data_IF_580249724532
#
_entry.id   IF_580249724532
#
_cell.length_a   1.000
_cell.length_b   1.000
_cell.length_c   1.000
_cell.angle_alpha   90.00
_cell.angle_beta   90.00
_cell.angle_gamma   90.00
#
_symmetry.space_group_name_H-M   'P 1'
#
loop_
_entity.id
_entity.type
_entity.pdbx_description
1 polymer ?
#
# COMPACT_ATOMS: atom_id res chain seq x y z
N UNK A 1 63.54 31.80 10.38
CA UNK A 1 63.74 30.39 10.47
C UNK A 1 62.98 29.77 11.59
N UNK A 2 61.38 30.16 11.43
CA UNK A 2 60.63 29.73 12.32
C UNK A 2 59.27 29.70 11.74
N UNK A 3 58.96 29.90 10.31
CA UNK A 3 58.02 29.85 9.43
C UNK A 3 57.92 28.49 8.23
N UNK A 4 58.51 27.84 8.52
CA UNK A 4 58.86 26.69 7.52
C UNK A 4 58.20 24.96 8.98
N UNK A 5 57.91 25.21 10.11
CA UNK A 5 57.42 24.37 10.71
C UNK A 5 56.25 24.17 10.76
N UNK A 6 55.27 25.23 10.68
CA UNK A 6 53.74 25.18 10.75
C UNK A 6 52.84 24.25 9.58
N UNK A 7 53.79 24.23 8.46
CA UNK A 7 52.92 23.96 7.07
C UNK A 7 53.25 22.30 6.72
N UNK A 8 53.69 21.61 7.75
CA UNK A 8 54.05 19.98 7.60
C UNK A 8 53.03 19.37 8.67
N UNK A 9 52.10 19.56 8.91
CA UNK A 9 51.32 19.51 10.51
C UNK A 9 49.89 19.08 9.58
N UNK A 10 49.25 19.12 8.85
CA UNK A 10 47.97 18.80 8.13
C UNK A 10 47.58 18.13 6.98
N UNK A 11 48.73 17.10 7.04
CA UNK A 11 47.91 15.95 6.22
C UNK A 11 47.75 14.55 7.00
N UNK A 12 47.41 14.25 7.67
CA UNK A 12 46.89 12.63 8.52
C UNK A 12 46.11 12.78 9.00
N UNK A 13 44.91 13.50 8.13
CA UNK A 13 43.37 12.88 9.22
C UNK A 13 43.23 11.15 8.56
N UNK A 14 42.83 9.84 9.49
CA UNK A 14 42.86 9.28 8.62
C UNK A 14 41.53 8.95 7.72
N UNK A 15 41.86 8.91 6.91
CA UNK A 15 40.50 8.44 5.52
C UNK A 15 40.18 8.06 6.48
N UNK A 16 39.01 7.52 7.32
CA UNK A 16 37.94 6.42 7.23
C UNK A 16 37.52 6.03 6.71
N UNK A 17 38.05 5.31 5.30
CA UNK A 17 37.37 4.54 4.31
C UNK A 17 36.22 3.92 5.08
N UNK A 18 34.94 4.14 4.90
CA UNK A 18 33.98 3.25 5.84
C UNK A 18 33.92 2.45 4.19
N UNK A 19 34.67 1.22 4.26
CA UNK A 19 34.30 0.25 3.09
C UNK A 19 32.93 -0.03 3.73
N UNK A 20 32.15 0.08 2.94
CA UNK A 20 30.82 -0.17 3.07
C UNK A 20 30.58 -1.63 2.02
N UNK A 21 31.01 -2.65 2.37
CA UNK A 21 31.41 -3.95 1.51
C UNK A 21 29.93 -3.91 0.56
N UNK A 22 30.00 -4.43 -0.83
CA UNK A 22 29.37 -4.42 -2.12
C UNK A 22 29.46 -6.39 -1.92
N UNK A 23 28.24 -6.18 -2.93
CA UNK A 23 27.91 -7.61 -2.82
C UNK A 23 28.85 -8.58 -3.17
N UNK A 24 29.65 -8.16 -4.48
CA UNK A 24 30.77 -8.65 -5.16
C UNK A 24 31.82 -9.14 -4.31
N UNK A 25 32.22 -8.04 -2.99
CA UNK A 25 33.06 -8.10 -1.70
C UNK A 25 32.80 -9.67 -0.79
N UNK A 26 31.80 -9.86 -1.06
CA UNK A 26 31.08 -10.95 -0.20
C UNK A 26 31.28 -12.26 -1.05
N UNK A 27 31.09 -12.36 -2.47
CA UNK A 27 31.28 -13.46 -3.12
C UNK A 27 32.84 -13.47 -3.55
N UNK A 28 33.77 -12.46 -3.57
CA UNK A 28 34.80 -12.72 -3.45
C UNK A 28 35.41 -13.61 -2.05
N UNK A 29 35.16 -12.72 -0.98
CA UNK A 29 35.32 -13.02 0.60
C UNK A 29 35.09 -14.72 0.97
N UNK A 30 33.94 -14.81 0.02
CA UNK A 30 33.62 -16.49 0.56
C UNK A 30 34.64 -17.52 -0.03
N UNK A 31 35.13 -16.82 -1.46
CA UNK A 31 36.24 -17.52 -2.10
C UNK A 31 37.64 -17.50 -1.50
N UNK A 32 37.80 -16.71 -0.54
CA UNK A 32 39.36 -16.67 0.57
C UNK A 32 39.42 -17.05 1.60
N UNK A 33 38.17 -17.24 1.87
CA UNK A 33 37.68 -18.34 3.38
C UNK A 33 36.72 -17.54 4.49
N UNK A 34 36.21 -18.56 5.24
CA UNK A 34 35.39 -18.58 6.15
C UNK A 34 35.85 -17.27 7.08
N UNK A 35 36.78 -16.88 7.66
CA UNK A 35 37.15 -15.85 8.22
C UNK A 35 37.19 -14.68 7.80
N UNK A 36 37.74 -14.40 6.57
CA UNK A 36 36.87 -13.28 6.04
C UNK A 36 35.87 -13.00 5.26
N UNK A 37 35.10 -14.14 5.16
CA UNK A 37 33.83 -13.71 4.80
C UNK A 37 32.82 -13.58 5.98
N UNK A 38 32.91 -14.06 7.21
CA UNK A 38 32.56 -13.50 8.38
C UNK A 38 32.80 -11.95 8.69
N UNK A 39 33.90 -11.45 8.42
CA UNK A 39 34.47 -10.16 8.88
C UNK A 39 33.52 -9.42 7.32
N UNK A 40 33.55 -10.14 6.08
CA UNK A 40 33.03 -8.67 5.52
C UNK A 40 31.56 -8.76 5.56
N UNK A 41 30.89 -9.99 6.04
CA UNK A 41 29.33 -10.30 5.86
C UNK A 41 28.96 -8.79 7.36
N UNK A 42 29.82 -9.37 8.28
CA UNK A 42 29.36 -8.26 9.77
C UNK A 42 29.82 -6.79 8.57
N UNK A 43 30.41 -6.13 8.43
CA UNK A 43 30.73 -4.86 7.93
C UNK A 43 29.71 -4.83 6.69
N UNK A 44 29.23 -5.78 5.86
CA UNK A 44 28.08 -5.19 5.19
C UNK A 44 26.59 -5.72 5.89
N UNK A 45 26.36 -6.25 7.01
CA UNK A 45 25.09 -6.22 7.90
C UNK A 45 25.32 -4.60 8.61
N UNK A 46 26.38 -4.04 9.17
CA UNK A 46 26.35 -2.76 9.54
C UNK A 46 25.71 -1.84 8.99
N UNK A 47 26.83 -1.60 7.84
CA UNK A 47 25.89 -1.01 6.87
C UNK A 47 24.72 -0.54 5.87
N UNK A 48 24.01 -2.13 5.32
CA UNK A 48 23.33 -2.17 4.63
C UNK A 48 21.88 -3.17 5.64
N UNK A 49 22.13 -3.63 6.61
CA UNK A 49 20.76 -4.10 7.00
C UNK A 49 21.19 -5.54 7.55
N UNK A 50 20.40 -5.97 8.25
CA UNK A 50 20.93 -7.73 8.91
C UNK A 50 20.03 -8.69 7.76
N UNK A 51 21.25 -9.13 7.20
CA UNK A 51 20.91 -10.50 6.72
C UNK A 51 20.00 -11.38 6.76
N UNK A 52 18.76 -12.07 6.16
CA UNK A 52 18.22 -12.76 6.78
C UNK A 52 17.95 -13.66 6.12
N UNK A 53 18.25 -14.16 4.48
CA UNK A 53 18.63 -14.60 4.04
C UNK A 53 19.63 -14.55 2.84
N UNK A 54 20.51 -15.58 2.61
CA UNK A 54 21.06 -15.94 1.64
C UNK A 54 21.38 -16.71 0.47
N UNK A 55 21.68 -16.52 -0.85
CA UNK A 55 22.04 -17.54 -1.42
C UNK A 55 23.12 -17.20 -2.86
N UNK A 56 24.28 -18.28 -2.97
CA UNK A 56 25.57 -18.09 -3.62
C UNK A 56 25.63 -18.62 -4.68
N UNK A 57 25.24 -18.42 -6.21
CA UNK A 57 26.04 -19.08 -6.99
C UNK A 57 27.11 -19.93 -6.92
N UNK A 58 27.15 -21.07 -7.55
CA UNK A 58 28.33 -22.07 -7.41
C UNK A 58 29.58 -22.33 -8.78
N UNK A 59 29.15 -22.18 -9.59
CA UNK A 59 29.37 -22.35 -10.62
C UNK A 59 29.81 -20.78 -12.02
N UNK A 60 29.53 -19.46 -11.17
CA UNK A 60 29.49 -18.27 -11.69
C UNK A 60 29.14 -17.23 -10.60
N UNK A 61 29.77 -15.91 -10.89
CA UNK A 61 29.61 -14.86 -10.06
C UNK A 61 28.19 -14.33 -9.80
N UNK A 62 27.44 -15.08 -9.13
CA UNK A 62 25.79 -14.50 -8.78
C UNK A 62 26.31 -14.66 -7.08
N UNK A 63 25.29 -13.51 -6.91
CA UNK A 63 24.43 -14.54 -5.25
C UNK A 63 22.96 -12.67 -5.33
N UNK A 64 22.28 -12.93 -4.31
CA UNK A 64 21.02 -12.71 -3.79
C UNK A 64 20.52 -12.74 -2.54
N UNK A 65 20.57 -11.79 -1.63
CA UNK A 65 20.57 -11.44 -0.50
C UNK A 65 19.04 -11.06 -0.22
N UNK A 66 18.39 -11.49 0.98
CA UNK A 66 17.23 -11.32 1.47
C UNK A 66 17.51 -9.77 2.72
N UNK A 67 17.75 -8.54 2.89
CA UNK A 67 17.73 -7.96 3.84
C UNK A 67 16.98 -7.29 4.50
N UNK A 68 16.98 -6.98 5.66
CA UNK A 68 16.30 -6.26 6.71
C UNK A 68 17.10 -4.65 7.17
N UNK A 69 16.70 -4.00 6.16
CA UNK A 69 16.95 -2.55 6.48
C UNK A 69 16.59 -2.06 7.36
N UNK A 70 17.25 -0.69 8.43
CA UNK A 70 16.06 0.36 8.87
C UNK A 70 16.14 1.16 8.08
N UNK A 71 15.13 2.17 7.45
CA UNK A 71 14.98 3.04 7.09
C UNK A 71 14.31 4.63 7.45
N UNK A 72 15.14 5.28 7.63
CA UNK A 72 14.48 7.04 8.36
C UNK A 72 13.26 7.15 7.36
N UNK A 73 12.20 7.74 8.08
CA UNK A 73 11.24 8.19 6.50
C UNK A 73 11.12 9.65 6.83
N UNK A 74 12.33 9.77 5.35
CA UNK A 74 12.22 11.53 5.08
C UNK A 74 13.18 12.32 5.93
N UNK A 75 13.22 13.53 5.13
CA UNK A 75 14.57 14.32 5.47
C UNK A 75 14.60 14.61 7.15
N UNK A 76 13.80 15.07 7.41
CA UNK A 76 13.43 15.31 8.87
C UNK A 76 13.52 14.13 9.92
N UNK A 77 14.00 13.80 10.12
CA UNK A 77 14.48 12.37 11.05
C UNK A 77 12.77 11.64 11.50
N UNK A 78 12.08 11.76 10.42
CA UNK A 78 10.66 10.62 10.76
C UNK A 78 11.11 8.99 11.37
N UNK A 79 10.07 8.59 11.86
CA UNK A 79 9.84 7.27 12.79
C UNK A 79 10.88 6.12 11.43
N UNK A 80 11.76 5.56 12.20
CA UNK A 80 12.68 4.37 11.66
C UNK A 80 11.34 2.94 11.41
N UNK A 81 11.64 2.64 9.98
CA UNK A 81 10.51 1.76 9.28
C UNK A 81 11.87 0.51 9.15
N UNK A 82 11.41 -0.57 9.72
CA UNK A 82 12.21 -1.94 8.81
C UNK A 82 11.45 -2.40 7.95
N UNK A 83 12.63 -1.94 6.54
CA UNK A 83 12.19 -2.38 5.22
C UNK A 83 12.95 -3.87 4.88
N UNK A 84 12.52 -4.46 4.11
CA UNK A 84 13.09 -5.56 3.36
C UNK A 84 13.19 -5.55 1.68
N UNK A 85 14.30 -5.55 2.06
CA UNK A 85 15.43 -5.34 0.84
C UNK A 85 16.19 -6.15 0.02
N UNK A 86 15.65 -6.74 -1.69
CA UNK A 86 16.42 -7.79 -1.98
C UNK A 86 17.74 -7.28 -2.82
N UNK A 87 18.63 -7.57 -2.34
CA UNK A 87 20.39 -7.00 -3.05
C UNK A 87 20.29 -8.69 -4.09
N UNK A 88 20.84 -8.59 -5.21
CA UNK A 88 20.70 -9.21 -6.45
C UNK A 88 22.38 -8.81 -7.05
N UNK A 89 22.90 -9.58 -7.19
CA UNK A 89 24.29 -9.34 -8.12
C UNK A 89 24.47 -10.46 -9.31
N UNK A 90 24.92 -10.37 -10.34
CA UNK A 90 24.70 -11.29 -11.09
C UNK A 90 26.08 -10.95 -12.33
N UNK A 91 26.81 -11.84 -13.23
CA UNK A 91 27.44 -11.65 -13.94
C UNK A 91 26.44 -11.69 -15.16
N UNK A 92 26.20 -10.37 -15.88
CA UNK A 92 25.21 -10.15 -17.24
C UNK A 92 25.98 -10.84 -18.19
N UNK A 93 27.18 -11.36 -18.56
CA UNK A 93 27.79 -11.98 -19.77
C UNK A 93 27.30 -13.16 -19.78
N UNK A 94 27.10 -13.84 -18.76
CA UNK A 94 26.82 -15.16 -18.22
C UNK A 94 25.47 -15.50 -18.17
N UNK A 95 24.58 -14.38 -18.35
CA UNK A 95 22.91 -13.82 -18.35
C UNK A 95 22.57 -14.00 -19.49
N UNK A 96 20.92 -14.33 -19.57
CA UNK A 96 20.43 -14.26 -20.79
C UNK A 96 19.42 -13.08 -20.49
N UNK A 97 19.25 -12.70 -21.70
CA UNK A 97 18.04 -11.32 -21.66
C UNK A 97 16.54 -11.14 -20.57
N UNK A 98 16.17 -12.70 -21.26
CA UNK A 98 15.14 -12.89 -20.36
C UNK A 98 15.37 -13.73 -19.00
N UNK A 99 16.16 -13.75 -18.38
CA UNK A 99 16.61 -13.44 -17.49
C UNK A 99 16.42 -12.11 -16.66
N UNK A 100 17.61 -11.25 -17.48
CA UNK A 100 17.60 -9.68 -17.01
C UNK A 100 16.28 -9.12 -16.92
N UNK A 101 15.22 -9.44 -18.02
CA UNK A 101 14.00 -8.91 -17.16
C UNK A 101 13.46 -8.97 -16.47
N UNK A 102 13.55 -10.61 -15.90
CA UNK A 102 12.65 -11.04 -14.72
C UNK A 102 13.32 -10.55 -13.67
N UNK A 103 14.71 -10.47 -13.10
CA UNK A 103 15.02 -9.74 -12.58
C UNK A 103 15.04 -8.12 -12.55
N UNK A 104 15.04 -7.40 -13.06
CA UNK A 104 14.69 -5.90 -13.81
C UNK A 104 13.00 -6.17 -13.24
N UNK A 105 12.41 -7.09 -13.59
CA UNK A 105 10.93 -6.86 -13.19
C UNK A 105 10.46 -6.91 -11.69
N UNK A 106 11.17 -8.05 -11.02
CA UNK A 106 11.28 -8.70 -9.24
C UNK A 106 11.81 -7.36 -8.79
N UNK A 107 13.01 -6.42 -8.83
CA UNK A 107 13.15 -5.17 -8.51
C UNK A 107 12.13 -4.08 -8.66
N UNK A 108 11.85 -3.85 -9.87
CA UNK A 108 10.80 -2.99 -9.91
C UNK A 108 9.71 -3.20 -8.79
N UNK A 109 8.86 -4.48 -8.84
CA UNK A 109 7.79 -4.77 -7.75
C UNK A 109 7.85 -4.09 -6.72
N UNK A 110 9.33 -5.54 -5.83
CA UNK A 110 9.81 -5.21 -4.90
C UNK A 110 10.25 -3.83 -3.94
N UNK A 111 10.51 -2.63 -5.11
CA UNK A 111 11.00 -1.39 -4.83
C UNK A 111 9.73 -0.74 -4.72
N UNK A 112 8.74 -0.65 -5.87
CA UNK A 112 7.23 -0.06 -5.90
C UNK A 112 6.35 -0.49 -4.12
N UNK A 113 6.57 -1.70 -3.87
CA UNK A 113 5.50 -2.25 -3.12
C UNK A 113 6.27 -2.52 -1.69
N UNK A 114 7.42 -2.04 -1.32
CA UNK A 114 8.25 -1.68 -0.55
C UNK A 114 7.92 -0.39 -0.02
N UNK A 115 7.48 0.48 -1.13
CA UNK A 115 6.86 1.88 -0.21
C UNK A 115 5.46 1.27 0.32
N UNK A 116 4.79 1.24 -0.80
CA UNK A 116 2.95 1.00 -0.51
C UNK A 116 2.50 -0.04 0.29
N UNK A 117 3.46 -1.05 0.95
CA UNK A 117 2.93 -2.31 1.75
C UNK A 117 3.64 -2.66 2.75
N UNK A 118 3.32 -2.31 4.07
CA UNK A 118 4.14 -2.74 5.46
C UNK A 118 3.88 -3.92 6.47
N UNK A 119 4.70 -3.71 6.73
CA UNK A 119 4.95 -5.25 7.78
C UNK A 119 4.75 -6.41 7.07
N UNK A 120 4.25 -7.56 7.38
CA UNK A 120 4.12 -9.01 7.27
C UNK A 120 3.84 -9.08 5.66
N UNK A 121 2.92 -8.12 5.05
CA UNK A 121 2.40 -8.57 3.44
C UNK A 121 3.85 -8.00 2.49
N UNK A 122 4.28 -6.88 3.02
CA UNK A 122 5.46 -6.80 2.76
C UNK A 122 6.75 -7.83 2.92
N UNK A 123 6.47 -8.63 4.06
CA UNK A 123 7.71 -9.81 3.94
C UNK A 123 7.53 -10.35 3.42
N UNK A 124 5.83 -11.30 2.86
CA UNK A 124 5.52 -12.26 2.26
C UNK A 124 6.32 -11.88 0.35
N UNK A 125 5.55 -10.89 0.09
CA UNK A 125 6.16 -10.23 -1.12
C UNK A 125 7.70 -10.40 -1.46
N UNK A 126 8.01 -9.97 -0.64
CA UNK A 126 9.43 -10.08 -0.54
C UNK A 126 10.64 -11.00 -0.43
N UNK A 127 10.13 -12.02 0.46
CA UNK A 127 10.77 -13.71 0.46
C UNK A 127 10.04 -14.08 -0.86
N UNK A 128 8.83 -14.32 -1.36
CA UNK A 128 8.26 -14.58 -2.32
C UNK A 128 9.14 -14.73 -3.90
N UNK A 129 9.07 -13.01 -4.03
CA UNK A 129 10.32 -12.88 -4.88
C UNK A 129 11.96 -13.24 -4.44
N UNK A 130 12.17 -13.27 -3.41
CA UNK A 130 13.97 -13.67 -3.22
C UNK A 130 13.70 -15.33 -3.87
N UNK A 131 12.43 -16.31 -3.38
CA UNK A 131 12.84 -17.28 -3.26
C UNK A 131 12.56 -17.80 -4.91
N UNK A 132 11.92 -17.14 -5.98
CA UNK A 132 11.51 -17.15 -7.31
C UNK A 132 13.07 -16.89 -8.07
N UNK A 133 13.20 -15.56 -7.28
CA UNK A 133 14.91 -14.99 -8.15
C UNK A 133 16.13 -16.46 -7.71
N UNK A 134 15.69 -17.11 -6.15
CA UNK A 134 16.94 -18.17 -5.93
C UNK A 134 16.78 -19.56 -6.90
N UNK A 135 15.39 -19.37 -7.00
CA UNK A 135 15.05 -20.62 -8.30
C UNK A 135 15.50 -20.40 -9.70
N UNK A 136 15.41 -19.37 -9.97
CA UNK A 136 15.81 -18.57 -11.20
C UNK A 136 17.38 -18.67 -11.15
N UNK A 137 18.04 -18.11 -10.28
CA UNK A 137 19.62 -18.38 -10.01
C UNK A 137 19.95 -19.10 -10.37
N UNK A 138 19.62 -20.28 -9.84
CA UNK A 138 19.85 -21.49 -9.39
C UNK A 138 19.95 -22.53 -10.64
N UNK A 139 18.85 -22.31 -11.53
CA UNK A 139 18.82 -22.93 -12.94
C UNK A 139 19.71 -22.38 -13.69
N UNK A 140 19.71 -21.00 -13.59
CA UNK A 140 21.21 -19.93 -14.22
C UNK A 140 21.96 -20.96 -14.10
N UNK A 141 22.44 -21.10 -12.79
CA UNK A 141 24.08 -21.42 -12.64
C UNK A 141 24.48 -23.01 -12.76
N UNK A 142 23.12 -23.83 -13.12
CA UNK A 142 23.31 -25.39 -13.50
C UNK A 142 23.26 -25.07 -14.81
N UNK A 143 23.01 -24.28 -15.67
CA UNK A 143 23.13 -24.38 -17.19
C UNK A 143 24.44 -23.48 -17.24
N UNK A 144 25.41 -22.94 -16.97
CA UNK A 144 26.47 -22.44 -17.02
C UNK A 144 27.45 -23.46 -18.07
N UNK A 145 27.79 -23.19 -18.84
CA UNK A 145 28.55 -24.04 -20.05
C UNK A 145 27.36 -25.25 -20.50
N UNK A 146 26.27 -25.04 -20.27
CA UNK A 146 25.41 -26.04 -20.82
C UNK A 146 24.81 -25.63 -22.21
N UNK A 147 25.21 -26.57 -23.50
CA UNK A 147 24.29 -26.64 -25.04
C UNK A 147 23.12 -26.37 -24.52
N UNK A 148 21.84 -26.86 -23.40
CA UNK A 148 20.83 -26.79 -23.38
C UNK A 148 20.13 -25.34 -22.77
N UNK A 149 21.00 -24.53 -22.60
CA UNK A 149 21.03 -23.10 -22.00
C UNK A 149 20.04 -22.12 -22.60
N UNK A 150 19.94 -22.00 -24.05
CA UNK A 150 18.95 -21.46 -25.11
C UNK A 150 17.93 -21.53 -25.20
N UNK A 151 17.66 -23.27 -24.72
CA UNK A 151 16.54 -24.03 -25.01
C UNK A 151 15.54 -23.94 -23.70
N UNK A 152 16.62 -23.83 -22.52
CA UNK A 152 15.60 -24.01 -20.91
C UNK A 152 15.50 -22.50 -20.27
N UNK A 153 16.39 -21.69 -20.75
CA UNK A 153 15.92 -20.66 -19.85
C UNK A 153 15.20 -19.47 -20.31
N UNK A 154 14.48 -20.05 -21.40
CA UNK A 154 13.52 -18.78 -21.39
C UNK A 154 11.82 -19.32 -20.76
N UNK A 155 11.79 -20.80 -20.95
CA UNK A 155 10.91 -21.53 -19.88
C UNK A 155 10.84 -21.24 -18.66
N UNK A 156 12.23 -20.98 -18.11
CA UNK A 156 12.62 -21.25 -16.35
C UNK A 156 12.39 -19.43 -16.14
N UNK A 157 12.60 -18.90 -16.64
CA UNK A 157 12.26 -17.15 -17.01
C UNK A 157 10.78 -16.70 -16.95
N UNK A 158 9.79 -17.74 -18.49
CA UNK A 158 8.51 -17.26 -18.15
C UNK A 158 7.83 -17.91 -17.22
N UNK A 159 7.90 -19.14 -16.74
CA UNK A 159 7.52 -19.80 -15.41
C UNK A 159 7.60 -18.46 -14.05
N UNK A 160 9.19 -18.23 -13.77
CA UNK A 160 9.42 -17.49 -13.17
C UNK A 160 8.85 -15.84 -12.72
N UNK A 161 8.48 -15.47 -14.01
CA UNK A 161 7.87 -14.04 -14.31
C UNK A 161 6.15 -14.08 -13.47
N UNK A 162 5.60 -15.47 -14.25
CA UNK A 162 4.32 -15.77 -13.70
C UNK A 162 4.13 -16.02 -12.10
N UNK A 163 5.37 -16.52 -11.74
CA UNK A 163 5.52 -16.74 -9.82
C UNK A 163 5.03 -14.88 -9.86
N UNK A 164 6.32 -14.45 -10.04
CA UNK A 164 6.11 -12.99 -9.37
C UNK A 164 4.83 -12.29 -9.73
N UNK A 165 4.04 -12.36 -10.58
CA UNK A 165 2.81 -11.83 -10.89
C UNK A 165 1.86 -12.08 -9.92
N UNK A 166 1.85 -13.55 -9.56
CA UNK A 166 0.89 -14.31 -8.84
C UNK A 166 1.24 -13.60 -7.35
N UNK A 167 2.39 -13.64 -7.09
CA UNK A 167 2.84 -13.36 -5.54
C UNK A 167 2.87 -11.95 -5.37
N UNK A 168 2.70 -10.58 -6.49
CA UNK A 168 2.28 -9.68 -6.57
C UNK A 168 0.78 -9.31 -6.18
N UNK A 169 -0.09 -10.24 -6.82
CA UNK A 169 -1.74 -10.06 -6.86
C UNK A 169 -2.12 -10.45 -5.59
N UNK A 170 -1.08 -11.68 -4.95
CA UNK A 170 -1.76 -11.90 -3.48
C UNK A 170 -1.85 -10.68 -2.73
N UNK A 171 -0.16 -10.22 -2.73
CA UNK A 171 0.24 -9.26 -2.13
C UNK A 171 -0.58 -8.51 -1.80
N UNK A 172 -1.05 -7.79 -3.26
CA UNK A 172 -2.14 -6.65 -3.55
C UNK A 172 -3.77 -7.14 -2.87
N UNK A 173 -3.67 -8.14 -3.32
CA UNK A 173 -5.45 -8.75 -2.29
C UNK A 173 -5.31 -8.49 -1.21
N UNK A 174 -4.67 -8.91 -0.23
CA UNK A 174 -3.84 -9.02 1.06
C UNK A 174 -3.88 -7.67 1.90
N UNK A 175 -3.11 -6.52 1.31
CA UNK A 175 -3.02 -5.70 1.50
C UNK A 175 -4.43 -4.66 1.22
N UNK A 176 -5.43 -4.81 0.28
CA UNK A 176 -6.45 -4.23 0.35
C UNK A 176 -7.78 -5.05 1.77
N UNK A 177 -7.23 -6.03 1.85
CA UNK A 177 -8.22 -6.65 3.08
C UNK A 177 -8.01 -6.22 4.10
N UNK A 178 -6.48 -5.82 4.50
CA UNK A 178 -6.14 -5.43 5.78
C UNK A 178 -6.30 -3.57 5.52
N UNK A 179 -6.85 -3.12 4.55
CA UNK A 179 -7.00 -1.54 4.38
C UNK A 179 -8.91 -1.87 4.55
N UNK A 180 -9.70 -2.39 4.60
CA UNK A 180 -10.45 -2.85 4.24
C UNK A 180 -11.04 -3.21 6.16
N UNK A 181 -10.45 -3.81 6.72
CA UNK A 181 -10.58 -3.74 7.73
C UNK A 181 -10.59 -2.97 8.61
N UNK A 182 -9.42 -2.01 8.53
CA UNK A 182 -9.56 -0.85 8.97
C UNK A 182 -10.40 0.67 9.09
N UNK A 183 -10.53 0.70 7.21
CA UNK A 183 -12.09 1.20 7.33
C UNK A 183 -13.25 0.47 7.89
N UNK A 184 -13.68 -0.74 7.77
CA UNK A 184 -14.72 -1.35 8.47
C UNK A 184 -14.22 -1.07 10.10
N UNK A 185 -13.67 -0.69 11.05
CA UNK A 185 -12.98 -0.12 12.26
C UNK A 185 -13.53 1.59 12.71
N UNK A 186 -13.38 1.86 11.60
CA UNK A 186 -13.54 3.51 11.27
C UNK A 186 -14.66 3.55 11.63
N UNK A 187 -15.75 2.88 10.65
CA UNK A 187 -16.97 2.77 10.52
C UNK A 187 -17.74 2.28 11.86
N UNK A 188 -17.55 1.52 12.14
CA UNK A 188 -17.79 0.99 14.00
C UNK A 188 -17.51 1.72 14.92
N UNK A 189 -16.26 2.66 14.57
CA UNK A 189 -15.77 4.12 15.69
C UNK A 189 -16.89 4.88 15.47
N UNK A 190 -16.80 5.70 13.96
CA UNK A 190 -18.04 6.45 13.73
C UNK A 190 -19.18 6.21 14.14
N UNK A 191 -19.74 5.11 14.10
CA UNK A 191 -21.29 4.34 15.20
C UNK A 191 -20.93 4.79 16.49
N UNK A 192 -20.26 4.59 16.97
CA UNK A 192 -20.38 4.49 18.42
C UNK A 192 -20.49 6.28 18.80
N UNK A 193 -19.64 6.91 18.27
CA UNK A 193 -19.44 8.30 17.99
C UNK A 193 -20.83 9.04 17.47
N UNK A 194 -21.63 8.59 16.79
CA UNK A 194 -22.82 8.87 16.71
C UNK A 194 -23.58 8.87 17.76
N UNK A 195 -23.91 7.37 17.94
CA UNK A 195 -24.29 7.13 19.73
C UNK A 195 -24.32 8.26 20.76
N UNK A 196 -23.26 8.68 20.89
CA UNK A 196 -22.16 9.12 21.72
C UNK A 196 -23.36 10.80 21.68
N UNK A 197 -22.81 11.68 20.49
CA UNK A 197 -23.61 12.49 20.28
C UNK A 197 -25.01 12.25 20.31
N UNK A 198 -25.66 11.45 19.97
CA UNK A 198 -27.48 11.24 20.23
C UNK A 198 -27.52 11.35 21.91
N UNK A 199 -26.90 10.67 22.81
CA UNK A 199 -26.70 10.57 24.14
C UNK A 199 -26.50 12.22 24.73
N UNK A 200 -25.99 12.51 24.23
CA UNK A 200 -25.76 14.12 24.69
C UNK A 200 -26.71 14.71 24.12
N UNK A 201 -27.29 15.02 22.83
CA UNK A 201 -28.53 15.78 22.78
C UNK A 201 -29.26 15.60 22.99
N UNK A 202 -29.82 14.22 23.97
CA UNK A 202 -30.90 14.36 25.00
C UNK A 202 -30.60 15.44 26.20
N UNK A 203 -29.41 15.91 26.60
CA UNK A 203 -29.41 16.53 27.66
C UNK A 203 -29.54 17.99 27.09
N UNK A 204 -29.35 18.67 25.68
CA UNK A 204 -29.99 19.55 25.03
C UNK A 204 -31.56 20.01 25.54
N UNK A 205 -31.73 20.91 25.92
CA UNK A 205 -33.03 21.70 26.05
C UNK A 205 -33.76 21.54 24.76
N UNK A 206 -34.29 20.64 24.24
CA UNK A 206 -34.68 20.92 22.85
C UNK A 206 -36.49 20.53 23.13
N UNK A 207 -38.04 21.32 22.42
CA UNK A 207 -38.53 20.47 21.92
C UNK A 207 -38.44 19.31 21.96
N UNK A 208 -39.30 18.87 23.09
CA UNK A 208 -39.26 16.99 22.95
C UNK A 208 -39.57 16.36 21.90
N UNK A 209 -40.64 16.84 21.41
CA UNK A 209 -41.19 16.74 19.08
C UNK A 209 -40.39 16.44 18.54
N UNK A 210 -39.36 17.98 18.38
CA UNK A 210 -38.82 17.94 17.34
C UNK A 210 -37.29 17.37 17.71
N UNK A 211 -36.79 17.29 19.38
CA UNK A 211 -35.65 16.37 19.29
C UNK A 211 -35.84 14.75 18.85
N UNK A 212 -36.99 14.70 19.56
CA UNK A 212 -36.74 12.57 19.21
C UNK A 212 -36.95 12.32 17.48
N UNK A 213 -37.77 13.49 17.13
CA UNK A 213 -37.53 13.11 15.32
C UNK A 213 -36.09 13.35 14.64
N UNK A 214 -35.44 14.33 15.07
CA UNK A 214 -33.97 14.78 14.66
C UNK A 214 -33.03 13.74 14.98
N UNK A 215 -33.33 12.84 15.99
CA UNK A 215 -32.41 11.75 16.89
C UNK A 215 -32.77 10.85 15.63
N UNK A 216 -34.03 10.32 14.91
CA UNK A 216 -34.24 9.59 14.74
C UNK A 216 -33.80 9.63 13.01
N UNK A 217 -33.97 10.63 12.76
CA UNK A 217 -33.31 10.94 11.27
C UNK A 217 -31.83 10.91 11.06
N UNK A 218 -30.82 11.49 12.28
CA UNK A 218 -29.42 11.26 12.60
C UNK A 218 -29.14 9.80 12.76
N UNK A 219 -30.21 8.36 12.92
CA UNK A 219 -29.89 7.45 13.35
C UNK A 219 -30.21 6.64 12.04
N UNK A 220 -30.78 7.36 11.66
CA UNK A 220 -31.68 6.39 10.30
C UNK A 220 -30.72 6.79 8.84
N UNK A 221 -30.47 8.19 8.55
CA UNK A 221 -29.30 8.44 8.12
C UNK A 221 -27.74 7.88 8.44
N UNK A 222 -27.29 7.39 9.21
CA UNK A 222 -26.38 6.99 9.88
C UNK A 222 -26.07 5.46 8.91
N UNK A 223 -27.62 4.76 9.64
CA UNK A 223 -27.58 3.25 8.60
C UNK A 223 -27.42 3.00 7.25
N UNK A 224 -28.43 4.49 6.77
CA UNK A 224 -28.29 4.34 5.25
C UNK A 224 -26.48 4.80 4.66
N UNK A 225 -25.95 5.86 5.44
CA UNK A 225 -24.75 5.41 4.77
C UNK A 225 -23.93 4.30 5.06
N UNK A 226 -24.18 3.41 6.13
CA UNK A 226 -23.20 2.10 6.65
C UNK A 226 -24.09 1.16 5.79
N UNK A 227 -25.31 0.77 5.39
CA UNK A 227 -25.25 -0.22 4.07
C UNK A 227 -25.06 0.28 2.97
N UNK A 228 -24.44 1.90 2.54
CA UNK A 228 -24.36 2.17 1.59
C UNK A 228 -22.54 1.65 1.30
N UNK A 229 -22.24 1.85 2.91
CA UNK A 229 -20.46 1.15 2.58
C UNK A 229 -20.18 -0.48 2.33
N UNK A 230 -21.33 -1.12 2.94
CA UNK A 230 -21.29 -2.75 3.20
C UNK A 230 -21.84 -3.00 1.78
N UNK A 231 -22.37 -2.41 0.89
CA UNK A 231 -22.69 -2.70 -0.43
C UNK A 231 -21.68 -2.94 -1.18
N UNK A 232 -21.15 -1.45 -1.18
CA UNK A 232 -20.07 -0.79 -1.74
C UNK A 232 -18.43 -2.15 -1.69
N UNK A 233 -18.43 -2.65 0.22
CA UNK A 233 -17.42 -3.27 0.17
C UNK A 233 -17.57 -4.92 -0.57
N UNK A 234 -18.71 -5.68 -0.19
CA UNK A 234 -19.61 -6.56 -0.91
C UNK A 234 -18.99 -7.26 -2.60
N UNK A 235 -19.22 -5.72 -3.57
CA UNK A 235 -19.03 -5.89 -4.53
C UNK A 235 -17.71 -5.73 -4.95
N UNK A 236 -16.24 -6.01 -4.02
CA UNK A 236 -15.41 -5.76 -4.39
C UNK A 236 -15.13 -4.53 -5.53
N UNK A 237 -16.01 -3.74 -5.39
CA UNK A 237 -15.63 -2.18 -6.45
C UNK A 237 -14.88 -1.66 -6.29
N UNK A 238 -13.59 -1.20 -6.92
CA UNK A 238 -12.44 -1.46 -6.50
C UNK A 238 -12.53 0.44 -5.54
N UNK A 239 -12.08 0.37 -4.61
CA UNK A 239 -11.68 0.91 -3.35
C UNK A 239 -10.52 1.46 -3.46
N UNK A 240 -9.81 2.64 -4.35
CA UNK A 240 -9.48 3.89 -4.84
C UNK A 240 -8.57 3.95 -3.26
N UNK A 241 -8.77 3.21 -2.54
CA UNK A 241 -8.00 3.44 -1.12
C UNK A 241 -6.87 3.24 -1.72
N UNK A 242 -5.71 4.29 -2.16
CA UNK A 242 -4.36 4.56 -2.40
C UNK A 242 -3.74 3.74 -1.38
N UNK A 243 -3.04 2.63 -1.59
CA UNK A 243 -2.30 1.92 -0.61
C UNK A 243 -0.92 3.16 -0.10
N UNK A 244 -0.97 4.03 -0.82
CA UNK A 244 -0.09 5.36 -0.12
C UNK A 244 -0.74 6.25 0.60
N UNK A 245 -1.80 6.44 1.26
CA UNK A 245 -2.78 7.01 2.21
C UNK A 245 -2.63 6.17 3.63
N UNK A 246 -2.05 6.72 4.35
CA UNK A 246 -1.55 6.50 6.03
C UNK A 246 -3.06 5.48 6.46
N UNK A 247 -2.63 4.50 7.41
CA UNK A 247 -3.85 3.82 7.90
C UNK A 247 -4.87 4.24 8.80
N UNK A 248 -4.41 5.64 9.02
CA UNK A 248 -4.95 6.82 10.10
C UNK A 248 -6.30 7.67 9.37
N UNK A 249 -5.25 7.81 7.91
CA UNK A 249 -6.56 8.49 6.76
C UNK A 249 -7.66 7.39 6.46
N UNK A 250 -7.53 6.38 6.19
CA UNK A 250 -8.27 5.65 5.37
C UNK A 250 -9.60 5.17 7.12
N UNK A 251 -8.98 5.11 8.26
CA UNK A 251 -9.70 4.66 8.91
C UNK A 251 -10.67 6.14 9.11
N UNK A 252 -10.44 7.09 9.48
CA UNK A 252 -11.16 8.60 9.83
C UNK A 252 -11.55 8.59 8.09
N UNK A 253 -11.73 8.20 7.28
CA UNK A 253 -12.47 8.31 6.05
C UNK A 253 -13.44 7.82 6.25
N UNK A 254 -13.84 6.34 7.17
CA UNK A 254 -14.59 5.59 7.02
C UNK A 254 -15.46 6.40 8.60
N UNK A 255 -14.75 7.21 9.57
CA UNK A 255 -15.60 7.76 10.32
C UNK A 255 -16.85 8.86 10.04
N UNK A 256 -16.17 9.92 8.61
CA UNK A 256 -16.21 10.59 8.59
C UNK A 256 -17.20 10.65 7.61
N UNK A 257 -17.86 9.25 6.70
CA UNK A 257 -18.60 9.00 6.03
C UNK A 257 -19.91 9.01 6.70
N UNK A 258 -19.97 8.21 7.70
CA UNK A 258 -21.40 7.85 9.01
C UNK A 258 -21.39 9.33 9.42
N UNK A 259 -20.65 10.19 9.12
CA UNK A 259 -21.64 11.53 10.55
C UNK A 259 -22.25 12.39 9.02
N UNK A 260 -21.61 12.48 7.73
CA UNK A 260 -22.19 12.79 6.61
C UNK A 260 -23.32 12.41 6.06
N UNK A 261 -23.40 11.08 6.28
CA UNK A 261 -24.79 10.21 6.09
C UNK A 261 -25.60 10.48 7.67
N UNK A 262 -25.26 10.69 8.63
CA UNK A 262 -26.27 11.37 9.62
C UNK A 262 -26.38 12.91 9.33
N UNK A 263 -26.17 13.46 8.99
CA UNK A 263 -26.12 15.05 8.70
C UNK A 263 -27.05 15.20 7.35
N UNK A 264 -26.88 14.60 6.44
CA UNK A 264 -27.90 14.07 5.78
C UNK A 264 -29.34 14.02 5.71
N UNK A 265 -29.45 12.95 7.06
CA UNK A 265 -30.21 12.82 7.44
C UNK A 265 -30.90 13.98 8.30
N UNK A 266 -30.72 14.25 8.79
CA UNK A 266 -30.77 15.98 9.80
C UNK A 266 -31.26 16.55 8.97
N UNK A 267 -30.38 16.94 7.55
CA UNK A 267 -30.62 18.35 6.77
C UNK A 267 -32.05 18.00 5.94
N UNK A 268 -32.35 16.71 5.61
CA UNK A 268 -33.45 16.58 4.89
C UNK A 268 -34.86 16.85 5.86
N UNK A 269 -34.86 15.87 7.29
CA UNK A 269 -35.66 16.56 8.09
C UNK A 269 -35.93 18.18 8.40
N UNK A 270 -34.69 18.89 8.49
CA UNK A 270 -34.85 20.17 8.72
C UNK A 270 -35.51 21.14 7.23
N UNK A 271 -35.44 20.49 6.04
CA UNK A 271 -35.52 21.22 4.60
C UNK A 271 -37.05 21.08 4.44
N UNK A 272 -37.73 19.46 4.41
CA UNK A 272 -39.22 19.41 4.09
C UNK A 272 -39.42 19.66 5.50
N UNK A 273 -39.20 19.74 7.10
CA UNK A 273 -40.14 20.67 7.89
C UNK A 273 -40.29 22.00 7.54
N UNK A 274 -39.17 22.60 6.85
CA UNK A 274 -39.28 23.98 6.63
C UNK A 274 -40.28 24.22 5.53
N UNK A 275 -40.67 23.49 4.95
CA UNK A 275 -41.53 23.70 3.22
C UNK A 275 -40.75 24.19 2.62
N UNK A 276 -39.37 23.71 2.42
CA UNK A 276 -38.12 23.80 1.43
C UNK A 276 -38.33 23.04 0.17
N UNK A 277 -38.80 21.66 0.58
CA UNK A 277 -39.09 20.40 -0.20
C UNK A 277 -40.16 20.39 -0.16
N UNK A 278 -41.41 20.48 -1.43
CA UNK A 278 -42.45 19.94 -0.97
C UNK A 278 -42.81 18.51 -1.45
N UNK A 279 -42.78 17.96 -0.69
CA UNK A 279 -43.33 16.49 -0.29
C UNK A 279 -44.53 16.46 0.18
N UNK A 280 -45.29 15.88 0.21
CA UNK A 280 -46.52 15.50 1.17
C UNK A 280 -46.34 15.02 2.55
N UNK A 281 -46.28 15.10 3.71
CA UNK A 281 -46.23 14.05 4.64
C UNK A 281 -47.38 13.57 4.99
N UNK A 282 -47.51 12.68 5.21
CA UNK A 282 -48.71 11.89 6.49
C UNK A 282 -49.16 12.80 7.26
N UNK A 283 -50.48 12.22 7.54
CA UNK A 283 -50.81 13.43 8.75
C UNK A 283 -50.89 12.06 10.03
N UNK A 284 -50.88 10.82 9.94
CA UNK A 284 -50.35 10.38 11.04
C UNK A 284 -49.76 10.40 11.83
N UNK A 285 -49.14 10.54 13.14
CA UNK A 285 -47.77 10.98 13.39
C UNK A 285 -46.69 9.90 13.35
N UNK A 286 -47.67 8.07 14.08
CA UNK A 286 -47.00 7.08 13.54
C UNK A 286 -45.95 7.17 11.81
N UNK A 287 -46.88 7.20 11.27
CA UNK A 287 -46.45 7.25 9.49
C UNK A 287 -45.22 8.52 9.53
N UNK A 288 -45.93 9.46 10.37
CA UNK A 288 -44.53 11.45 10.17
C UNK A 288 -43.29 10.00 10.28
N UNK A 289 -43.21 9.40 11.40
CA UNK A 289 -41.81 8.90 12.09
C UNK A 289 -41.25 8.07 10.87
N UNK A 290 -41.75 7.04 10.78
CA UNK A 290 -41.34 5.90 9.36
C UNK A 290 -40.82 6.93 8.17
N UNK A 291 -41.84 7.71 7.88
CA UNK A 291 -41.42 8.84 6.39
C UNK A 291 -40.67 9.46 6.80
N UNK A 292 -39.96 9.98 8.14
CA UNK A 292 -38.83 10.88 8.08
C UNK A 292 -37.64 10.07 8.39
N UNK A 293 -38.11 8.51 9.02
CA UNK A 293 -36.95 7.47 8.85
C UNK A 293 -36.53 7.15 7.73
N UNK A 294 -37.46 6.73 6.95
CA UNK A 294 -37.28 6.12 5.48
C UNK A 294 -36.13 7.31 4.94
N UNK A 295 -37.12 8.22 4.15
CA UNK A 295 -36.04 9.83 3.58
C UNK A 295 -34.96 10.22 4.55
N UNK A 296 -34.48 9.90 5.81
CA UNK A 296 -33.21 10.06 6.26
C UNK A 296 -32.16 9.10 6.10
N UNK A 297 -33.09 7.98 5.49
CA UNK A 297 -32.25 6.94 5.92
C UNK A 297 -31.70 6.82 3.98
N UNK A 298 -32.48 7.12 2.80
CA UNK A 298 -32.33 7.50 1.83
C UNK A 298 -31.35 8.49 1.40
N UNK A 299 -31.33 9.33 2.06
CA UNK A 299 -30.37 10.38 1.79
C UNK A 299 -29.25 9.94 2.56
N UNK A 300 -29.24 9.51 3.52
CA UNK A 300 -27.93 9.00 4.08
C UNK A 300 -27.03 7.64 3.04
N UNK A 301 -27.98 6.69 2.79
CA UNK A 301 -27.49 6.19 1.51
C UNK A 301 -27.07 6.59 -0.07
N UNK A 302 -27.93 7.72 -0.60
CA UNK A 302 -27.74 8.29 -1.49
C UNK A 302 -26.09 9.57 -1.18
N UNK A 303 -25.29 9.62 -0.56
CA UNK A 303 -24.37 10.28 -0.61
C UNK A 303 -23.37 9.88 -1.54
N UNK A 304 -23.87 8.54 -2.24
CA UNK A 304 -22.72 7.82 -3.31
C UNK A 304 -23.78 8.06 -4.52
N UNK A 305 -24.84 8.75 -4.37
CA UNK A 305 -25.83 8.36 -5.79
C UNK A 305 -25.45 9.67 -6.05
N UNK A 306 -24.96 10.77 -5.16
CA UNK A 306 -24.92 12.01 -5.58
C UNK A 306 -24.21 12.18 -6.03
N UNK A 307 -22.55 11.19 -5.77
CA UNK A 307 -21.12 11.78 -6.38
C UNK A 307 -21.40 10.59 -7.43
N UNK A 308 -21.48 9.65 -7.55
CA UNK A 308 -21.34 8.99 -8.68
C UNK A 308 -21.99 9.51 -10.06
N UNK A 309 -23.30 10.14 -9.60
CA UNK A 309 -24.14 10.87 -10.58
C UNK A 309 -23.83 12.46 -11.30
N UNK A 310 -23.15 13.25 -10.36
CA UNK A 310 -21.99 14.14 -10.16
C UNK A 310 -20.66 14.06 -11.29
N UNK A 311 -20.34 13.24 -10.81
CA UNK A 311 -19.02 12.97 -11.58
C UNK A 311 -18.92 12.41 -13.12
N UNK A 312 -20.17 11.63 -13.32
CA UNK A 312 -20.94 11.23 -14.41
C UNK A 312 -21.35 12.26 -15.35
N UNK A 313 -21.99 13.02 -15.08
CA UNK A 313 -22.45 14.87 -15.61
C UNK A 313 -21.75 15.57 -15.54
N UNK A 314 -20.28 15.89 -15.20
CA UNK A 314 -19.32 16.71 -15.30
C UNK A 314 -19.03 16.06 -16.54
N UNK A 315 -19.31 17.41 -17.85
CA UNK A 315 -18.19 17.37 -18.97
C UNK A 315 -16.87 17.27 -18.60
N UNK A 316 -16.26 16.20 -19.57
CA UNK A 316 -14.47 15.90 -18.90
C UNK A 316 -13.85 15.00 -18.50
N UNK A 317 -14.48 14.17 -17.62
CA UNK A 317 -14.02 13.05 -16.93
C UNK A 317 -13.89 12.19 -17.25
N UNK A 318 -14.65 11.85 -18.58
CA UNK A 318 -14.91 10.52 -19.70
C UNK A 318 -12.77 10.59 -20.73
N UNK A 319 -12.49 11.49 -20.52
CA UNK A 319 -11.25 11.36 -21.63
C UNK A 319 -9.87 11.05 -20.62
N UNK A 320 -10.15 10.69 -19.40
CA UNK A 320 -8.85 11.06 -18.86
C UNK A 320 -8.28 8.89 -19.00
N UNK A 321 -9.51 8.43 -19.41
CA UNK A 321 -8.66 6.90 -19.45
C UNK A 321 -9.07 5.78 -20.60
N UNK A 322 -8.88 6.75 -22.14
CA UNK A 322 -8.85 6.40 -23.33
C UNK A 322 -7.01 5.91 -22.99
N UNK A 323 -6.63 5.20 -22.54
CA UNK A 323 -5.46 4.47 -23.53
C UNK A 323 -4.98 4.78 -24.76
N UNK A 324 -4.57 5.25 -25.85
CA UNK A 324 -4.42 5.21 -26.74
C UNK A 324 -3.42 4.18 -26.77
N UNK A 325 -4.03 3.03 -27.91
CA UNK A 325 -2.99 2.03 -28.18
C UNK A 325 -1.49 2.89 -29.04
N UNK A 326 -0.92 2.35 -28.67
CA UNK A 326 0.36 2.37 -29.30
C UNK A 326 0.58 2.43 -30.75
N UNK A 327 0.74 3.03 -31.64
CA UNK A 327 -0.02 3.42 -33.08
C UNK A 327 1.68 2.08 -33.52
N UNK A 328 1.32 1.20 -33.95
CA UNK A 328 1.76 0.18 -34.99
C UNK A 328 2.65 1.32 -36.14
N UNK A 329 3.91 1.24 -36.20
CA UNK A 329 4.46 1.76 -37.41
C UNK A 329 4.55 0.55 -38.63
N UNK A 330 3.32 1.22 -39.64
CA UNK A 330 3.64 0.61 -40.91
C UNK A 330 5.01 1.04 -41.83
N UNK A 331 6.13 0.18 -41.87
CA UNK A 331 7.33 0.69 -42.68
C UNK A 331 8.55 -0.74 -42.90
#
# INVERSE_FOLDING_TARGET
>A
MVVDSMLKKEQERPVVQVDCPSLPDLIEARKKGPSEFAKTREAYERSQGKILEEYYALNFPAAILLVRAKEQNGADGGAERNVLKMRLYYDAFESTPDVDDVFRSARRVERKYSVLLEGKTQEILARGIYTTAVVLLGVLDAMVGSPDKPKRMPVAAASAQKEIRQIEQNARDAALDRALVRYLGGLAAGFVLAVAGVIVLKFVPMKAEIGAKLITCLMAGAIGAILSVMIRTAHRQKLSVSLAQGPFVVFLSGVFRLIIGAVFGAAMFVLVSAGLVPIAVPDSAEKVNFFFAGLAFLAGFSERWAQDTIVRTLPGAADQNAVVPARGKDG
#
